data_IF_624922830562
#
_entry.id   IF_624922830562
#
_cell.length_a   1.000
_cell.length_b   1.000
_cell.length_c   1.000
_cell.angle_alpha   90.00
_cell.angle_beta   90.00
_cell.angle_gamma   90.00
#
_symmetry.space_group_name_H-M   'P 1'
#
loop_
_entity.id
_entity.type
_entity.pdbx_description
1 polymer ?
#
# COMPACT_ATOMS: atom_id res chain seq x y z
N UNK A 1 30.38 18.18 -15.16
CA UNK A 1 30.15 17.21 -16.64
C UNK A 1 29.47 15.73 -16.08
N UNK A 2 28.30 15.66 -16.49
CA UNK A 2 27.88 14.48 -16.60
C UNK A 2 28.66 13.52 -17.43
N UNK A 3 28.57 12.02 -17.00
CA UNK A 3 28.63 11.18 -17.81
C UNK A 3 27.86 11.01 -18.63
N UNK A 4 27.35 11.17 -19.56
CA UNK A 4 26.59 10.70 -21.15
C UNK A 4 26.28 9.48 -21.28
N UNK A 5 25.00 8.59 -20.68
CA UNK A 5 24.67 7.46 -20.93
C UNK A 5 24.89 7.20 -22.20
N UNK A 6 25.57 6.29 -22.87
CA UNK A 6 25.95 5.68 -24.50
C UNK A 6 23.98 5.15 -24.62
N UNK A 7 23.70 5.86 -25.73
CA UNK A 7 22.19 4.99 -26.70
C UNK A 7 22.47 3.37 -26.02
N UNK A 8 21.20 3.40 -26.19
CA UNK A 8 21.03 1.71 -26.14
C UNK A 8 20.67 1.39 -27.07
N UNK A 9 21.59 0.13 -27.66
CA UNK A 9 21.44 -0.53 -28.77
C UNK A 9 22.64 -0.81 -28.89
N UNK A 10 23.79 -1.15 -29.56
CA UNK A 10 24.73 -1.55 -30.05
C UNK A 10 25.20 -3.17 -29.64
N UNK A 11 24.73 -3.31 -28.47
CA UNK A 11 25.07 -4.96 -28.24
C UNK A 11 24.04 -5.84 -28.48
N UNK A 12 24.65 -7.08 -29.74
CA UNK A 12 23.82 -7.53 -30.08
C UNK A 12 23.39 -9.14 -29.06
N UNK A 13 24.64 -9.10 -28.64
CA UNK A 13 25.52 -10.54 -28.17
C UNK A 13 26.15 -10.24 -26.72
N UNK A 14 26.11 -10.90 -25.37
CA UNK A 14 26.87 -10.95 -24.31
C UNK A 14 27.26 -12.09 -23.78
N UNK A 15 27.96 -12.45 -23.66
CA UNK A 15 29.15 -13.39 -22.48
C UNK A 15 28.00 -13.52 -20.97
N UNK A 16 27.32 -15.02 -20.76
CA UNK A 16 27.09 -15.08 -19.39
C UNK A 16 28.20 -15.22 -18.58
N UNK A 17 28.24 -14.27 -17.45
CA UNK A 17 29.33 -14.82 -16.26
C UNK A 17 29.30 -15.99 -15.72
N UNK A 18 27.71 -16.67 -15.67
CA UNK A 18 28.03 -18.15 -15.27
C UNK A 18 28.17 -19.14 -15.60
N UNK A 19 27.72 -18.94 -16.73
CA UNK A 19 28.05 -20.53 -17.74
C UNK A 19 28.78 -20.09 -18.81
N UNK A 20 29.72 -18.96 -18.77
CA UNK A 20 30.51 -18.57 -19.78
C UNK A 20 30.22 -18.49 -21.05
N UNK A 21 28.60 -18.94 -21.87
CA UNK A 21 28.31 -19.00 -22.97
C UNK A 21 28.04 -17.16 -23.89
N UNK A 22 28.62 -17.49 -25.22
CA UNK A 22 28.27 -16.41 -25.96
C UNK A 22 26.63 -16.47 -26.24
N UNK A 23 25.26 -15.73 -25.95
CA UNK A 23 23.90 -15.66 -26.18
C UNK A 23 23.39 -14.00 -26.82
N UNK A 24 22.79 -14.03 -27.45
CA UNK A 24 22.40 -12.76 -27.80
C UNK A 24 21.36 -12.03 -26.70
N UNK A 25 21.62 -10.45 -27.04
CA UNK A 25 20.87 -10.05 -25.98
C UNK A 25 19.45 -10.18 -25.45
N UNK A 26 18.57 -10.88 -26.15
CA UNK A 26 17.32 -10.76 -25.34
C UNK A 26 17.48 -12.25 -24.72
N UNK A 27 18.43 -13.10 -24.28
CA UNK A 27 18.80 -13.99 -23.45
C UNK A 27 19.21 -13.43 -21.62
N UNK A 28 19.25 -11.99 -21.66
CA UNK A 28 19.47 -11.24 -20.74
C UNK A 28 18.62 -10.25 -20.31
N UNK A 29 18.52 -9.70 -19.02
CA UNK A 29 17.37 -8.88 -18.12
C UNK A 29 18.71 -7.47 -18.93
N UNK A 30 17.38 -6.55 -19.50
CA UNK A 30 17.96 -5.21 -19.16
C UNK A 30 17.98 -4.51 -18.15
N UNK A 31 19.31 -4.21 -17.62
CA UNK A 31 20.06 -3.26 -16.66
C UNK A 31 20.30 -1.72 -17.17
N UNK A 32 19.79 -0.85 -16.87
CA UNK A 32 19.98 0.57 -17.52
C UNK A 32 21.30 1.18 -16.55
N UNK A 33 21.71 0.41 -15.68
CA UNK A 33 22.48 0.70 -14.99
C UNK A 33 23.88 0.24 -14.79
N UNK A 34 24.52 -0.68 -16.08
CA UNK A 34 25.38 -1.77 -16.54
C UNK A 34 25.96 -0.87 -18.05
N UNK A 35 26.89 -0.54 -18.10
CA UNK A 35 27.32 0.22 -19.40
C UNK A 35 26.68 -0.25 -21.01
N UNK A 36 26.33 -1.84 -20.47
CA UNK A 36 25.93 -2.14 -21.90
C UNK A 36 24.27 -2.47 -22.24
N UNK A 37 24.10 -2.00 -21.00
CA UNK A 37 22.32 -1.78 -20.76
C UNK A 37 22.12 -3.04 -20.43
N UNK A 38 22.36 -4.57 -20.37
CA UNK A 38 21.90 -5.70 -19.89
C UNK A 38 23.13 -6.14 -18.61
N UNK A 39 22.20 -7.20 -18.08
CA UNK A 39 22.33 -8.04 -16.88
C UNK A 39 23.80 -8.68 -16.94
N UNK A 40 24.76 -9.06 -16.18
CA UNK A 40 26.01 -10.25 -16.65
C UNK A 40 25.68 -11.11 -16.69
N UNK A 41 24.09 -11.72 -16.18
CA UNK A 41 24.13 -13.02 -16.13
C UNK A 41 22.75 -13.22 -17.20
N UNK A 42 22.67 -14.62 -17.99
CA UNK A 42 21.74 -15.19 -18.93
C UNK A 42 20.32 -14.76 -17.91
N UNK A 43 18.99 -14.61 -18.61
CA UNK A 43 17.78 -15.39 -18.04
C UNK A 43 17.80 -16.63 -17.32
N UNK A 44 18.32 -17.66 -18.10
CA UNK A 44 18.16 -19.11 -17.22
C UNK A 44 19.20 -19.32 -16.39
N UNK A 45 20.43 -18.77 -16.16
CA UNK A 45 21.49 -18.98 -15.39
C UNK A 45 20.78 -17.86 -14.43
N UNK A 46 20.00 -17.11 -14.28
CA UNK A 46 19.18 -16.32 -12.82
C UNK A 46 17.88 -16.86 -12.46
N UNK A 47 17.21 -17.65 -13.27
CA UNK A 47 15.79 -18.72 -12.78
C UNK A 47 16.37 -19.88 -12.23
N UNK A 48 17.70 -20.68 -12.62
CA UNK A 48 18.52 -21.54 -11.61
C UNK A 48 18.79 -21.09 -10.59
N UNK A 49 19.05 -20.20 -10.30
CA UNK A 49 19.90 -19.80 -9.09
C UNK A 49 18.99 -19.46 -7.73
N UNK A 50 17.64 -18.49 -8.47
CA UNK A 50 16.29 -18.30 -7.97
C UNK A 50 16.02 -19.98 -8.11
N UNK A 51 16.21 -20.34 -8.49
CA UNK A 51 15.51 -22.29 -8.35
C UNK A 51 16.04 -22.81 -6.89
N UNK A 52 16.98 -22.77 -7.25
CA UNK A 52 18.14 -23.18 -6.08
C UNK A 52 18.19 -23.09 -4.91
N UNK A 53 17.86 -21.25 -4.95
CA UNK A 53 17.64 -20.73 -3.57
C UNK A 53 16.21 -21.29 -3.12
N UNK A 54 15.48 -21.77 -3.78
CA UNK A 54 14.06 -21.86 -2.97
C UNK A 54 14.04 -23.70 -2.37
N UNK A 55 14.73 -24.13 -3.28
CA UNK A 55 15.55 -25.71 -2.52
C UNK A 55 15.98 -25.74 -0.89
N UNK A 56 17.19 -24.41 -1.04
CA UNK A 56 17.52 -24.26 0.52
C UNK A 56 16.64 -24.32 1.53
N UNK A 57 16.47 -24.87 2.46
CA UNK A 57 15.47 -24.75 3.84
C UNK A 57 15.78 -24.02 4.34
N UNK A 58 14.99 -22.17 4.59
CA UNK A 58 14.79 -21.75 5.38
C UNK A 58 14.54 -21.86 6.45
N UNK A 59 16.28 -22.11 7.51
CA UNK A 59 16.18 -21.79 8.96
C UNK A 59 15.83 -20.61 9.51
N UNK A 60 15.31 -20.27 10.45
CA UNK A 60 15.18 -19.43 11.18
C UNK A 60 16.34 -19.75 12.19
N UNK A 61 17.49 -18.44 12.13
CA UNK A 61 18.63 -19.04 12.98
C UNK A 61 18.13 -18.32 14.65
N UNK A 62 19.10 -19.21 15.34
CA UNK A 62 18.78 -18.99 16.63
C UNK A 62 19.06 -17.36 17.29
N UNK A 63 20.01 -16.73 16.48
CA UNK A 63 20.33 -15.35 16.81
C UNK A 63 20.91 -14.87 15.87
N UNK A 64 20.66 -13.32 15.43
CA UNK A 64 21.19 -12.61 14.64
C UNK A 64 21.86 -11.21 15.09
N UNK A 65 22.62 -10.67 14.41
CA UNK A 65 22.93 -9.14 14.52
C UNK A 65 22.32 -8.04 14.04
N UNK A 66 21.80 -7.07 14.80
CA UNK A 66 21.27 -5.66 14.42
C UNK A 66 22.15 -5.06 13.22
N UNK A 67 21.68 -4.79 12.33
CA UNK A 67 22.60 -3.88 11.30
C UNK A 67 22.43 -2.55 11.80
N UNK A 68 21.53 -2.12 12.65
CA UNK A 68 21.35 -0.71 13.26
C UNK A 68 22.45 -0.38 14.78
N UNK A 69 21.98 -0.97 15.42
CA UNK A 69 23.01 -1.20 16.68
C UNK A 69 24.11 -2.15 16.43
N UNK A 70 24.42 -2.98 16.05
CA UNK A 70 25.56 -3.56 15.81
C UNK A 70 25.14 -5.15 16.68
N UNK A 71 24.39 -4.93 17.89
CA UNK A 71 24.70 -6.29 18.74
C UNK A 71 23.86 -7.15 18.19
N UNK A 72 24.68 -8.88 18.72
CA UNK A 72 23.85 -10.03 18.56
C UNK A 72 22.97 -10.18 19.52
N UNK A 73 21.94 -10.55 19.01
CA UNK A 73 20.96 -10.80 19.81
C UNK A 73 19.86 -12.14 19.65
N UNK A 74 18.82 -12.78 20.33
CA UNK A 74 18.34 -13.69 19.88
C UNK A 74 17.41 -13.59 19.03
N UNK A 75 17.08 -14.51 18.35
CA UNK A 75 15.85 -14.51 17.34
C UNK A 75 14.23 -13.58 17.29
N UNK A 76 14.37 -14.14 19.28
CA UNK A 76 13.28 -13.32 19.50
C UNK A 76 12.96 -11.82 19.79
N UNK A 77 14.38 -11.14 19.74
CA UNK A 77 14.88 -9.81 19.17
C UNK A 77 14.36 -9.02 18.17
N UNK A 78 13.68 -10.28 17.00
CA UNK A 78 13.62 -10.03 15.57
C UNK A 78 12.06 -10.01 15.20
N UNK A 79 12.09 -9.59 14.59
CA UNK A 79 10.67 -10.14 13.38
C UNK A 79 10.96 -11.34 12.33
N UNK A 80 10.02 -12.19 12.32
CA UNK A 80 10.47 -13.14 11.60
C UNK A 80 9.67 -12.56 9.76
N UNK A 81 10.50 -12.86 9.10
CA UNK A 81 10.46 -12.45 7.53
C UNK A 81 11.25 -14.03 6.48
N UNK A 82 10.51 -14.55 6.50
CA UNK A 82 10.26 -15.71 5.67
C UNK A 82 10.74 -15.63 4.26
N UNK A 83 11.06 -14.55 3.63
CA UNK A 83 11.40 -14.23 2.51
C UNK A 83 12.99 -14.31 2.59
N UNK A 84 13.80 -14.11 4.14
CA UNK A 84 15.02 -13.82 4.07
C UNK A 84 15.69 -15.35 4.24
N UNK A 85 16.46 -15.90 4.08
CA UNK A 85 17.49 -16.97 4.07
C UNK A 85 17.47 -17.52 5.58
N UNK A 86 17.84 -16.37 6.35
CA UNK A 86 17.94 -16.68 8.09
C UNK A 86 16.62 -16.38 9.05
N UNK A 87 15.30 -16.44 8.16
CA UNK A 87 14.24 -16.34 8.81
C UNK A 87 14.06 -15.46 9.55
N UNK A 88 15.10 -13.88 9.98
CA UNK A 88 14.71 -13.15 10.50
C UNK A 88 14.88 -11.50 10.12
N UNK A 89 14.42 -10.11 10.12
CA UNK A 89 14.84 -9.29 9.88
C UNK A 89 16.18 -8.92 10.26
N UNK A 90 17.17 -8.13 9.62
CA UNK A 90 18.16 -7.31 9.98
C UNK A 90 18.02 -6.60 10.93
N UNK A 91 16.94 -6.06 11.40
CA UNK A 91 17.24 -4.76 12.43
C UNK A 91 16.54 -5.88 13.71
N UNK A 92 16.37 -5.54 14.89
CA UNK A 92 15.62 -5.85 16.04
C UNK A 92 14.93 -4.72 16.39
N UNK A 93 13.73 -5.63 17.41
CA UNK A 93 12.60 -4.85 17.64
C UNK A 93 12.33 -3.74 18.47
N UNK A 94 13.53 -3.45 18.62
CA UNK A 94 13.65 -1.78 19.39
C UNK A 94 13.88 -0.72 18.36
N UNK A 95 14.80 -1.27 17.66
CA UNK A 95 15.58 -0.29 16.77
C UNK A 95 14.07 0.18 15.29
N UNK A 96 13.30 -1.11 15.26
CA UNK A 96 12.56 -1.00 14.25
C UNK A 96 11.30 -0.53 14.82
N UNK A 97 10.50 -0.45 16.36
CA UNK A 97 10.20 0.75 17.07
C UNK A 97 10.62 2.22 17.03
N UNK A 98 11.78 2.44 17.13
CA UNK A 98 12.24 3.74 16.98
C UNK A 98 11.65 4.53 15.99
N UNK A 99 12.60 3.65 14.94
CA UNK A 99 12.39 3.88 13.33
C UNK A 99 10.95 4.37 13.02
N UNK A 100 9.80 3.28 13.68
CA UNK A 100 8.76 3.66 13.10
C UNK A 100 7.65 5.29 14.32
N UNK A 101 8.45 4.97 15.41
CA UNK A 101 8.64 6.33 16.21
C UNK A 101 8.76 7.51 15.57
N UNK A 102 9.81 7.63 14.81
CA UNK A 102 10.87 8.98 14.37
C UNK A 102 9.41 8.90 13.16
N UNK A 103 9.07 7.81 12.25
CA UNK A 103 8.10 8.52 11.10
C UNK A 103 6.60 8.71 11.43
N UNK A 104 6.43 8.49 12.81
CA UNK A 104 4.77 8.52 13.08
C UNK A 104 3.90 9.96 12.83
N UNK A 105 4.99 11.06 12.77
CA UNK A 105 4.46 12.21 12.21
C UNK A 105 4.12 12.35 10.85
N UNK A 106 5.09 11.94 10.21
CA UNK A 106 5.11 12.06 9.00
C UNK A 106 3.90 10.99 7.83
N UNK A 107 3.61 10.11 8.70
CA UNK A 107 2.84 9.23 8.11
C UNK A 107 1.68 9.38 8.55
N UNK A 108 1.35 10.15 9.37
CA UNK A 108 -0.09 10.46 10.10
C UNK A 108 -0.29 11.68 9.05
N UNK A 109 0.55 12.66 8.62
CA UNK A 109 0.56 13.99 8.28
C UNK A 109 0.33 13.17 6.55
N UNK A 110 1.06 12.69 5.89
CA UNK A 110 1.12 11.34 4.84
C UNK A 110 -0.71 11.05 4.38
N UNK A 111 -1.02 9.98 5.72
CA UNK A 111 -2.34 9.90 5.83
C UNK A 111 -3.82 10.60 5.95
N UNK A 112 -3.15 12.05 6.56
CA UNK A 112 -3.94 12.78 6.75
C UNK A 112 -3.78 13.59 4.92
N UNK A 113 -3.36 14.19 4.18
CA UNK A 113 -3.08 14.85 2.99
C UNK A 113 -4.45 13.62 1.93
N UNK A 114 -3.68 12.32 2.11
CA UNK A 114 -4.19 11.19 1.21
C UNK A 114 -5.64 10.47 1.44
N UNK A 115 -6.34 11.03 2.58
CA UNK A 115 -7.46 10.45 3.41
C UNK A 115 -8.35 11.67 2.41
N UNK A 116 -7.84 13.05 2.48
CA UNK A 116 -8.66 13.87 1.85
C UNK A 116 -8.47 14.21 -0.11
N UNK A 117 -7.33 13.73 -0.49
CA UNK A 117 -7.78 13.40 -2.19
C UNK A 117 -8.54 12.31 -2.55
N UNK A 118 -9.08 11.26 -1.90
CA UNK A 118 -10.53 10.82 -1.77
C UNK A 118 -11.70 10.25 -1.05
N UNK A 119 -12.32 11.44 -0.88
CA UNK A 119 -13.19 11.11 0.14
C UNK A 119 -14.09 9.71 0.26
N UNK A 120 -13.87 9.57 -0.67
CA UNK A 120 -14.95 8.05 -0.92
C UNK A 120 -14.23 6.96 -0.06
N UNK A 121 -12.79 7.19 -0.04
CA UNK A 121 -12.41 6.00 0.74
C UNK A 121 -12.63 6.00 2.20
N UNK A 122 -12.54 7.07 2.76
CA UNK A 122 -12.85 7.27 4.16
C UNK A 122 -14.70 7.01 4.25
N UNK A 123 -15.75 7.86 3.54
CA UNK A 123 -16.74 7.20 3.25
C UNK A 123 -17.06 5.72 3.59
N UNK A 124 -16.36 4.55 2.46
CA UNK A 124 -16.40 3.47 2.44
C UNK A 124 -16.34 2.88 3.89
N UNK A 125 -14.87 3.28 4.51
CA UNK A 125 -14.24 2.87 5.63
C UNK A 125 -15.00 2.73 6.72
N UNK A 126 -15.99 4.29 6.86
CA UNK A 126 -16.98 5.12 8.41
C UNK A 126 -17.99 3.82 7.90
N UNK A 127 -18.97 3.45 6.50
CA UNK A 127 -20.08 3.13 6.60
C UNK A 127 -19.49 1.31 7.13
N UNK A 128 -18.90 0.91 6.65
CA UNK A 128 -18.46 -0.63 6.55
C UNK A 128 -18.56 -0.71 8.57
N UNK A 129 -17.77 0.42 9.12
CA UNK A 129 -17.21 0.53 10.50
C UNK A 129 -18.63 0.25 11.19
N UNK A 130 -19.91 1.18 10.43
CA UNK A 130 -21.12 1.84 11.05
C UNK A 130 -21.99 0.30 10.69
N UNK A 131 -22.02 -0.29 10.09
CA UNK A 131 -22.89 -1.87 9.65
C UNK A 131 -21.87 -2.78 10.77
N UNK A 132 -20.89 -3.36 10.64
CA UNK A 132 -20.49 -3.68 11.60
C UNK A 132 -20.62 -3.69 12.83
N UNK A 133 -20.46 -2.51 13.64
CA UNK A 133 -20.79 -2.53 15.01
C UNK A 133 -22.74 -2.44 15.25
N UNK A 134 -23.69 -2.52 13.81
CA UNK A 134 -24.81 -2.74 14.26
C UNK A 134 -25.39 -4.60 13.96
N UNK A 135 -24.28 -4.96 13.39
CA UNK A 135 -24.43 -6.51 12.66
C UNK A 135 -24.93 -6.20 11.32
N UNK A 136 -25.03 -5.08 10.84
CA UNK A 136 -25.64 -5.23 9.02
C UNK A 136 -24.57 -5.98 8.56
N UNK A 137 -24.83 -5.63 7.40
CA UNK A 137 -24.22 -6.28 5.66
C UNK A 137 -23.62 -5.24 5.26
N UNK A 138 -21.95 -5.39 4.73
CA UNK A 138 -21.55 -4.36 4.05
C UNK A 138 -21.08 -4.42 2.86
N UNK A 139 -21.34 -3.89 1.76
CA UNK A 139 -20.67 -4.55 0.74
C UNK A 139 -19.97 -2.65 -0.22
N UNK A 140 -19.74 -2.21 0.07
CA UNK A 140 -20.04 -1.01 -0.27
C UNK A 140 -18.01 -0.69 -0.94
N UNK A 141 -17.81 -0.39 -1.95
CA UNK A 141 -16.31 0.16 -2.07
C UNK A 141 -16.45 1.93 -2.39
N UNK A 142 -14.68 2.11 -2.61
CA UNK A 142 -15.23 3.79 -2.50
C UNK A 142 -15.27 3.94 -4.13
N UNK A 143 -14.84 3.42 -4.90
CA UNK A 143 -15.02 3.43 -6.71
C UNK A 143 -16.64 3.72 -6.53
N UNK A 144 -17.43 2.93 -6.34
CA UNK A 144 -18.75 2.86 -6.55
C UNK A 144 -19.41 4.01 -5.71
N UNK A 145 -18.97 4.51 -4.66
CA UNK A 145 -19.02 6.20 -4.32
C UNK A 145 -19.33 7.50 -5.74
N UNK A 146 -19.91 7.50 -5.79
CA UNK A 146 -20.19 9.12 -6.42
C UNK A 146 -20.97 10.28 -5.49
N UNK A 147 -19.81 11.11 -5.72
CA UNK A 147 -20.25 12.60 -4.73
C UNK A 147 -21.18 13.50 -5.76
N UNK A 148 -22.39 13.82 -6.09
CA UNK A 148 -23.18 14.77 -6.86
C UNK A 148 -22.22 16.15 -6.49
N UNK A 149 -22.15 16.76 -7.53
CA UNK A 149 -21.50 18.38 -7.16
C UNK A 149 -22.64 19.63 -6.35
N UNK A 150 -24.55 18.56 -6.13
CA UNK A 150 -25.28 18.92 -5.52
C UNK A 150 -25.91 17.86 -4.80
N UNK A 151 -26.46 18.49 -3.75
CA UNK A 151 -27.05 17.52 -2.81
C UNK A 151 -28.37 17.13 -3.51
N UNK A 152 -28.58 16.12 -3.88
CA UNK A 152 -29.73 15.67 -4.01
C UNK A 152 -31.23 15.88 -3.31
N UNK A 153 -31.15 16.13 -1.96
CA UNK A 153 -32.47 16.53 -1.13
C UNK A 153 -32.21 18.20 -0.92
N UNK A 154 -31.33 18.83 -0.82
CA UNK A 154 -31.52 20.22 -0.22
C UNK A 154 -31.13 21.22 -1.40
N UNK A 155 -30.21 20.49 -2.88
CA UNK A 155 -30.05 21.44 -4.21
C UNK A 155 -28.98 22.07 -3.99
N UNK A 156 -28.03 21.73 -2.91
CA UNK A 156 -26.87 23.22 -1.95
C UNK A 156 -25.78 22.23 -2.60
N UNK A 157 -24.36 23.30 -3.16
CA UNK A 157 -23.30 22.33 -3.76
C UNK A 157 -23.04 21.57 -2.23
N UNK A 158 -22.40 20.60 -3.16
CA UNK A 158 -21.30 19.49 -2.25
C UNK A 158 -19.57 19.58 -2.16
N UNK A 159 -19.39 19.64 -1.39
CA UNK A 159 -17.63 20.24 -1.49
C UNK A 159 -17.21 19.29 -0.09
N UNK A 160 -16.19 18.78 -0.12
CA UNK A 160 -15.22 17.99 0.96
C UNK A 160 -14.23 19.41 1.48
N UNK A 161 -14.84 19.46 2.84
CA UNK A 161 -14.21 20.82 3.86
C UNK A 161 -12.87 20.27 4.45
N UNK A 162 -11.90 20.90 5.05
CA UNK A 162 -10.50 20.10 5.67
C UNK A 162 -11.08 20.22 6.97
N UNK A 163 -10.75 19.01 7.68
CA UNK A 163 -10.47 18.75 8.91
C UNK A 163 -11.98 18.70 9.82
N UNK A 164 -13.45 19.73 9.25
CA UNK A 164 -14.04 19.45 10.15
C UNK A 164 -15.26 19.07 9.24
N UNK A 165 -16.40 18.75 10.24
CA UNK A 165 -18.26 18.28 9.11
C UNK A 165 -18.59 19.99 8.98
N UNK A 166 -19.35 20.10 7.89
CA UNK A 166 -19.83 21.32 7.61
C UNK A 166 -20.99 20.84 6.85
N UNK A 167 -21.78 21.97 6.76
CA UNK A 167 -23.28 21.45 6.20
C UNK A 167 -23.39 21.03 5.15
N UNK A 168 -22.77 21.03 3.94
CA UNK A 168 -22.45 20.68 2.95
C UNK A 168 -21.22 19.68 2.60
N UNK A 169 -20.97 19.15 3.18
CA UNK A 169 -20.50 17.72 3.48
C UNK A 169 -20.58 16.79 3.16
N UNK A 170 -20.38 15.64 1.93
CA UNK A 170 -20.75 14.81 1.64
C UNK A 170 -21.01 13.37 2.42
N UNK A 171 -22.36 12.99 2.65
CA UNK A 171 -22.24 12.07 3.73
C UNK A 171 -23.43 11.15 3.11
N UNK A 172 -22.94 9.88 3.33
CA UNK A 172 -23.47 8.27 3.06
C UNK A 172 -24.87 8.45 3.87
N UNK A 173 -25.90 7.95 3.10
CA UNK A 173 -26.99 7.91 3.90
C UNK A 173 -27.64 6.54 3.29
N UNK A 174 -28.92 5.79 3.50
CA UNK A 174 -29.05 4.44 3.58
C UNK A 174 -30.52 5.13 3.01
N UNK A 175 -30.79 4.22 2.18
CA UNK A 175 -32.22 4.65 1.24
C UNK A 175 -33.29 3.79 2.06
N UNK A 176 -32.91 2.53 2.25
CA UNK A 176 -33.83 1.18 3.24
C UNK A 176 -32.43 1.83 4.64
N UNK A 177 -32.92 1.68 6.00
CA UNK A 177 -32.57 2.04 7.41
C UNK A 177 -32.49 0.42 7.89
N UNK A 178 -33.19 -0.34 7.12
CA UNK A 178 -33.02 -1.78 7.97
C UNK A 178 -32.20 -2.73 7.38
N UNK A 179 -31.52 -2.03 6.39
CA UNK A 179 -30.37 -2.97 5.29
C UNK A 179 -29.13 -2.20 5.56
N UNK A 180 -28.17 -3.28 5.86
CA UNK A 180 -26.79 -1.74 5.64
C UNK A 180 -26.36 -1.50 4.07
N UNK A 181 -25.18 -0.76 4.35
CA UNK A 181 -24.67 -0.31 2.84
C UNK A 181 -24.39 -1.37 2.08
N UNK A 182 -25.18 -1.52 1.41
CA UNK A 182 -25.27 -3.42 0.35
C UNK A 182 -25.54 -2.46 -1.18
N UNK A 183 -24.77 -2.53 -2.10
CA UNK A 183 -24.97 -2.24 -3.51
C UNK A 183 -26.31 -1.98 -4.19
N UNK A 184 -26.38 -0.71 -4.22
CA UNK A 184 -28.07 -0.07 -4.02
C UNK A 184 -28.54 0.61 -2.94
N UNK A 185 -28.06 0.24 -2.02
CA UNK A 185 -28.84 0.36 -1.04
C UNK A 185 -28.14 1.85 -0.24
N UNK A 186 -27.76 2.97 -1.11
CA UNK A 186 -27.05 4.34 -0.07
C UNK A 186 -27.57 5.16 -1.43
N UNK A 187 -27.23 6.43 -0.92
CA UNK A 187 -26.64 7.63 -1.52
C UNK A 187 -26.18 8.47 -0.80
N UNK A 188 -25.31 9.39 -1.71
CA UNK A 188 -25.00 10.88 -1.19
C UNK A 188 -25.83 12.23 -0.92
N UNK A 189 -25.65 12.56 0.11
CA UNK A 189 -26.19 13.88 0.53
C UNK A 189 -25.17 14.48 1.51
N UNK A 190 -25.77 15.70 1.67
CA UNK A 190 -25.14 16.93 2.71
C UNK A 190 -25.21 16.82 4.14
N UNK A 191 -24.18 17.09 4.81
CA UNK A 191 -24.43 16.91 6.49
C UNK A 191 -25.50 16.96 6.55
N UNK A 192 -26.08 18.45 6.28
CA UNK A 192 -27.81 19.06 6.40
C UNK A 192 -28.46 18.21 6.08
N UNK A 193 -28.76 17.58 5.17
CA UNK A 193 -29.65 16.49 4.73
C UNK A 193 -29.81 15.53 5.88
N UNK A 194 -28.63 15.18 5.99
CA UNK A 194 -28.54 13.18 7.18
C UNK A 194 -29.20 14.59 8.52
N UNK A 195 -28.81 15.67 9.01
CA UNK A 195 -29.22 16.06 10.53
C UNK A 195 -30.66 16.03 10.03
N UNK A 196 -31.07 16.40 9.21
CA UNK A 196 -32.66 16.97 9.07
C UNK A 196 -33.96 15.72 8.99
N UNK A 197 -32.85 14.37 8.57
CA UNK A 197 -33.47 13.53 8.40
C UNK A 197 -33.87 12.61 9.87
N UNK A 198 -33.52 12.99 10.83
CA UNK A 198 -33.42 12.68 11.97
C UNK A 198 -32.22 11.73 12.87
N UNK A 199 -31.60 11.52 12.00
CA UNK A 199 -29.86 10.60 12.01
C UNK A 199 -29.54 11.12 13.36
N UNK A 200 -29.14 10.91 14.59
CA UNK A 200 -29.15 10.83 15.37
C UNK A 200 -27.19 9.94 15.31
N UNK A 201 -26.27 10.68 14.53
CA UNK A 201 -24.92 9.75 14.69
C UNK A 201 -24.60 10.28 16.07
N UNK A 202 -24.41 8.65 16.30
CA UNK A 202 -23.20 8.62 18.04
C UNK A 202 -22.27 9.72 17.59
N UNK A 203 -21.80 10.69 18.05
CA UNK A 203 -20.86 11.36 17.78
C UNK A 203 -19.67 10.47 18.62
N UNK A 204 -18.85 10.05 17.80
CA UNK A 204 -17.16 9.17 18.31
C UNK A 204 -16.36 9.84 18.22
#
# INVERSE_FOLDING_TARGET
MTPRTPAPGSVTEATCTRCQILKPAAAFYANPLTRKGLHSRCIECMKDVGALRREVPKTTAAEATCNVCGWLKPSSEFHVNRRRFNGLTNRCRACAQDYYQAKRRGIIEYQRQHRWEDARVRMASDARRRDRKHGRESDIKAKDIVIPRACPVTGKPIYHGYGVRMAWSPCLERIDKSKGFVKGNWRVVSWEAVEASGWQLTRT
#
